data_IF_306122196018
#
_entry.id   IF_306122196018
#
_cell.length_a   1.000
_cell.length_b   1.000
_cell.length_c   1.000
_cell.angle_alpha   90.00
_cell.angle_beta   90.00
_cell.angle_gamma   90.00
#
_symmetry.space_group_name_H-M   'P 1'
#
loop_
_entity.id
_entity.type
_entity.pdbx_description
1 polymer ?
#
# COMPACT_ATOMS: atom_id res chain seq x y z
N UNK A 1 -12.32 -20.38 -11.72
CA UNK A 1 -11.73 -20.40 -10.26
C UNK A 1 -12.11 -18.92 -10.08
N UNK A 2 -12.21 -18.30 -8.96
CA UNK A 2 -12.48 -16.86 -8.83
C UNK A 2 -11.29 -16.17 -9.07
N UNK A 3 -11.53 -14.90 -9.91
CA UNK A 3 -10.01 -14.44 -10.21
C UNK A 3 -9.49 -14.03 -8.84
N UNK A 4 -8.05 -14.08 -8.84
CA UNK A 4 -6.83 -13.78 -7.53
C UNK A 4 -6.53 -12.48 -7.61
N UNK A 5 -7.01 -12.01 -8.96
CA UNK A 5 -6.62 -10.73 -9.52
C UNK A 5 -7.61 -9.36 -8.92
N UNK A 6 -7.23 -8.72 -7.73
CA UNK A 6 -8.04 -7.75 -7.24
C UNK A 6 -8.56 -6.52 -8.54
N UNK A 7 -7.46 -6.38 -9.25
CA UNK A 7 -7.45 -5.46 -10.32
C UNK A 7 -6.60 -5.96 -11.74
N UNK A 8 -7.51 -6.52 -12.46
CA UNK A 8 -7.12 -7.00 -13.82
C UNK A 8 -6.69 -6.23 -14.69
N UNK A 9 -5.45 -6.02 -15.56
CA UNK A 9 -5.13 -5.05 -16.29
C UNK A 9 -6.14 -5.27 -17.76
N UNK A 10 -6.20 -6.50 -17.84
CA UNK A 10 -7.57 -7.19 -19.04
C UNK A 10 -8.48 -6.37 -19.31
N UNK A 11 -9.08 -5.72 -17.61
CA UNK A 11 -10.20 -5.45 -17.67
C UNK A 11 -10.93 -4.04 -17.23
N UNK A 12 -9.23 -3.45 -17.29
CA UNK A 12 -9.10 -2.04 -16.79
C UNK A 12 -9.35 -0.99 -18.47
N UNK A 13 -9.46 -0.06 -18.26
CA UNK A 13 -9.88 1.06 -19.26
C UNK A 13 -8.18 1.57 -18.81
N UNK A 14 -8.02 2.20 -20.37
CA UNK A 14 -6.44 3.27 -20.14
C UNK A 14 -6.52 4.21 -18.06
N UNK A 15 -7.73 5.15 -18.30
CA UNK A 15 -7.83 5.85 -17.05
C UNK A 15 -8.01 4.72 -15.69
N UNK A 16 -8.45 3.87 -15.52
CA UNK A 16 -8.51 2.76 -14.74
C UNK A 16 -6.93 2.20 -14.46
N UNK A 17 -6.22 2.33 -15.18
CA UNK A 17 -4.74 1.88 -15.10
C UNK A 17 -3.55 2.84 -14.66
N UNK A 18 -4.40 4.44 -14.20
CA UNK A 18 -3.70 5.52 -13.06
C UNK A 18 -3.44 5.08 -12.10
N UNK A 19 -2.42 4.68 -11.61
CA UNK A 19 -2.10 4.57 -9.96
C UNK A 19 -1.36 5.86 -9.03
N UNK A 20 -1.93 6.42 -8.28
CA UNK A 20 -1.16 7.04 -7.40
C UNK A 20 -0.64 5.71 -6.08
N UNK A 21 0.84 6.00 -5.95
CA UNK A 21 1.74 5.18 -4.94
C UNK A 21 1.44 6.84 -3.54
N UNK A 22 1.45 6.57 -2.50
CA UNK A 22 1.61 7.48 -1.43
C UNK A 22 2.60 6.80 -0.59
N UNK A 23 3.69 7.25 -0.26
CA UNK A 23 4.68 6.68 -0.05
C UNK A 23 5.96 7.35 1.43
N UNK A 24 5.27 6.88 2.49
CA UNK A 24 5.97 7.42 3.71
C UNK A 24 7.59 7.52 3.73
N UNK A 25 8.23 8.12 4.62
CA UNK A 25 9.68 8.20 4.54
C UNK A 25 9.95 6.95 5.31
N UNK A 26 9.50 6.04 5.95
CA UNK A 26 9.52 4.94 6.66
C UNK A 26 9.55 3.92 6.41
N UNK A 27 9.67 2.39 6.63
CA UNK A 27 10.00 1.52 5.35
C UNK A 27 9.16 0.68 4.28
N UNK A 28 7.77 1.15 5.25
CA UNK A 28 6.68 0.56 4.43
C UNK A 28 6.54 1.68 3.08
N UNK A 29 7.17 2.96 3.21
CA UNK A 29 6.94 4.03 2.05
C UNK A 29 8.19 3.05 0.82
N UNK A 30 9.32 2.28 1.33
CA UNK A 30 10.26 2.03 0.47
C UNK A 30 9.48 0.60 0.00
N UNK A 31 8.69 -0.27 0.91
CA UNK A 31 7.63 -1.07 -0.14
C UNK A 31 6.53 -0.44 -1.27
N UNK A 32 6.03 0.41 -0.55
CA UNK A 32 5.54 1.67 -1.75
C UNK A 32 6.68 1.94 -3.30
N UNK A 33 7.62 2.37 -2.92
CA UNK A 33 8.37 2.75 -4.15
C UNK A 33 8.26 0.99 -4.92
N UNK A 34 9.12 0.39 -4.30
CA UNK A 34 9.22 -0.98 -5.30
C UNK A 34 8.16 -1.63 -5.69
N UNK A 35 6.57 -1.16 -4.97
CA UNK A 35 5.54 -1.93 -5.35
C UNK A 35 5.32 -0.86 -6.93
N UNK A 36 5.38 0.75 -6.82
CA UNK A 36 5.42 1.50 -7.87
C UNK A 36 6.51 1.07 -9.06
N UNK A 37 7.35 1.04 -9.06
CA UNK A 37 8.04 0.25 -10.24
C UNK A 37 7.78 -0.96 -10.43
N UNK A 38 7.84 -2.18 -9.60
CA UNK A 38 6.86 -3.22 -10.31
C UNK A 38 5.51 -2.98 -11.41
N UNK A 39 4.43 -2.09 -10.85
CA UNK A 39 3.15 -1.67 -11.55
C UNK A 39 4.10 -1.05 -12.75
N UNK A 40 4.76 -0.66 -12.89
CA UNK A 40 5.01 -0.01 -13.90
C UNK A 40 5.68 -0.86 -15.23
N UNK A 41 6.53 -1.97 -14.50
CA UNK A 41 6.75 -3.11 -15.49
C UNK A 41 5.89 -3.82 -15.76
N UNK A 42 4.52 -3.91 -15.01
CA UNK A 42 3.03 -4.52 -15.20
C UNK A 42 2.04 -3.59 -15.79
N UNK A 43 2.66 -2.67 -17.48
CA UNK A 43 1.99 -1.73 -17.95
C UNK A 43 0.87 -0.92 -16.81
N UNK A 44 1.18 -0.95 -15.96
CA UNK A 44 -0.13 0.05 -14.97
C UNK A 44 0.95 1.71 -15.04
N UNK A 45 0.01 2.91 -15.20
CA UNK A 45 0.38 4.09 -15.02
C UNK A 45 0.87 4.58 -13.26
N UNK A 46 1.52 4.85 -12.81
CA UNK A 46 2.27 4.79 -11.54
C UNK A 46 2.58 6.12 -11.37
N UNK A 47 1.77 7.12 -10.46
CA UNK A 47 2.81 8.67 -9.78
C UNK A 47 2.96 8.03 -8.31
N UNK A 48 4.07 9.10 -8.14
CA UNK A 48 4.62 8.78 -6.73
C UNK A 48 3.81 10.04 -5.67
N UNK A 49 3.50 9.85 -4.70
CA UNK A 49 3.62 11.26 -3.76
C UNK A 49 4.70 10.89 -2.18
N UNK A 50 5.62 11.93 -2.42
CA UNK A 50 6.22 11.09 -1.44
C UNK A 50 6.16 12.50 -0.10
N UNK A 51 5.45 13.24 1.19
CA UNK A 51 5.65 14.23 1.65
C UNK A 51 6.46 14.73 2.16
N UNK A 52 7.26 13.26 2.98
CA UNK A 52 8.50 13.78 3.78
C UNK A 52 9.92 12.60 2.85
N UNK A 53 10.66 13.60 2.44
CA UNK A 53 11.76 12.79 1.66
C UNK A 53 12.52 11.67 2.99
N UNK A 54 12.45 10.47 3.04
CA UNK A 54 13.50 9.75 3.82
C UNK A 54 15.18 10.55 3.11
N UNK A 55 16.20 10.29 4.33
CA UNK A 55 17.66 10.38 4.62
C UNK A 55 17.84 8.59 3.82
N UNK A 56 17.31 7.79 4.53
CA UNK A 56 17.23 6.42 4.36
C UNK A 56 18.08 5.76 3.15
N UNK A 57 19.28 5.59 2.89
CA UNK A 57 19.80 4.61 1.29
C UNK A 57 18.72 4.29 1.23
N UNK A 58 18.82 2.71 1.47
CA UNK A 58 17.62 2.55 0.52
C UNK A 58 15.81 2.82 -0.05
N UNK A 59 15.83 3.73 0.56
CA UNK A 59 14.49 4.93 0.23
C UNK A 59 15.40 5.59 -1.10
N UNK A 60 16.32 6.20 -0.90
CA UNK A 60 16.94 6.85 -1.83
C UNK A 60 17.08 6.10 -3.07
N UNK A 61 17.92 5.16 -3.04
CA UNK A 61 18.05 4.15 -4.01
C UNK A 61 16.91 3.31 -4.53
N UNK A 62 15.83 2.97 -4.32
CA UNK A 62 14.56 2.97 -4.53
C UNK A 62 13.92 4.17 -5.48
N UNK A 63 13.78 5.08 -4.74
CA UNK A 63 13.49 6.39 -5.53
C UNK A 63 14.05 6.77 -7.19
N UNK A 64 15.44 6.77 -6.82
CA UNK A 64 16.16 6.87 -7.99
C UNK A 64 15.85 5.65 -9.14
N UNK A 65 15.58 4.12 -8.59
CA UNK A 65 15.06 3.41 -9.60
C UNK A 65 13.55 3.70 -10.46
N UNK A 66 12.73 4.14 -9.06
CA UNK A 66 11.37 5.16 -9.80
C UNK A 66 11.40 6.13 -10.81
N UNK A 67 12.48 6.84 -10.69
CA UNK A 67 13.36 7.80 -11.60
C UNK A 67 13.63 7.94 -12.86
N UNK A 68 14.23 6.66 -12.79
CA UNK A 68 15.55 6.04 -13.95
C UNK A 68 14.43 5.25 -14.72
N UNK A 69 12.35 4.93 -14.37
CA UNK A 69 11.51 3.71 -15.15
C UNK A 69 10.56 5.42 -15.70
N UNK A 70 10.71 6.37 -15.56
CA UNK A 70 10.53 7.84 -15.64
C UNK A 70 8.69 7.37 -15.45
N UNK A 71 8.85 7.33 -13.31
CA UNK A 71 7.52 7.12 -12.88
C UNK A 71 7.54 8.64 -12.62
N UNK A 72 6.57 9.31 -12.75
CA UNK A 72 6.51 11.01 -12.18
C UNK A 72 6.55 10.95 -10.78
N UNK A 73 6.92 11.73 -10.18
CA UNK A 73 6.76 12.52 -8.51
C UNK A 73 6.04 13.36 -8.59
N UNK A 74 4.79 13.45 -7.87
CA UNK A 74 4.42 14.85 -7.33
C UNK A 74 4.81 15.76 -6.64
N UNK A 75 4.79 17.08 -6.41
CA UNK A 75 5.63 17.62 -5.52
C UNK A 75 4.48 18.10 -4.53
N UNK A 76 3.33 18.05 -4.60
CA UNK A 76 2.33 18.12 -3.84
C UNK A 76 0.98 17.02 -3.95
N UNK A 77 0.40 16.42 -2.74
CA UNK A 77 -1.03 16.45 -2.79
C UNK A 77 -2.10 16.92 -2.96
N UNK A 78 -3.10 17.15 -3.77
CA UNK A 78 -4.24 18.09 -3.74
C UNK A 78 -4.92 17.97 -2.57
N UNK A 79 -5.44 18.82 -1.87
CA UNK A 79 -6.30 18.80 -0.37
C UNK A 79 -7.81 18.31 -0.63
N UNK A 80 -8.25 18.43 -1.86
CA UNK A 80 -9.85 18.44 -2.76
C UNK A 80 -9.18 16.93 -3.20
N UNK A 81 -9.70 16.03 -2.18
CA UNK A 81 -9.95 14.05 -3.03
C UNK A 81 -10.60 13.91 -4.21
N UNK A 82 -11.60 15.30 -4.86
CA UNK A 82 -12.30 14.82 -5.90
C UNK A 82 -11.17 14.83 -7.24
N UNK A 83 -9.91 16.10 -7.14
CA UNK A 83 -8.77 16.32 -8.24
C UNK A 83 -8.00 14.91 -8.17
N UNK A 84 -7.65 13.71 -6.94
CA UNK A 84 -7.67 12.46 -6.89
C UNK A 84 -8.08 11.22 -7.69
N UNK A 85 -9.29 11.10 -7.43
CA UNK A 85 -10.67 10.36 -8.06
C UNK A 85 -10.66 10.92 -9.63
N UNK A 86 -11.03 11.76 -9.97
CA UNK A 86 -10.73 12.57 -11.44
C UNK A 86 -9.57 11.95 -12.44
N UNK A 87 -8.25 11.88 -11.35
CA UNK A 87 -6.75 11.82 -12.09
C UNK A 87 -6.36 10.23 -12.20
N UNK A 88 -6.98 9.80 -11.06
CA UNK A 88 -6.17 8.69 -10.96
C UNK A 88 -7.31 6.80 -10.77
N UNK A 89 -7.39 5.84 -11.41
CA UNK A 89 -8.04 5.05 -10.92
C UNK A 89 -8.06 4.01 -9.73
N UNK A 90 -6.86 4.01 -8.79
CA UNK A 90 -6.63 3.37 -7.43
C UNK A 90 -5.04 4.16 -6.98
N UNK A 91 -5.42 4.13 -5.72
CA UNK A 91 -4.58 4.56 -4.54
C UNK A 91 -3.86 3.43 -3.73
N UNK A 92 -1.82 3.51 -3.77
CA UNK A 92 -1.77 2.71 -2.91
C UNK A 92 -1.71 3.32 -1.94
N UNK A 93 -2.08 2.98 -0.72
CA UNK A 93 -1.74 3.58 0.46
C UNK A 93 -0.53 2.91 1.05
N UNK A 94 1.08 3.25 1.05
CA UNK A 94 2.35 2.90 1.77
C UNK A 94 2.77 3.85 2.61
N UNK A 95 1.56 4.77 2.81
CA UNK A 95 2.41 5.94 3.77
C UNK A 95 2.60 5.96 4.92
N UNK A 96 2.06 5.11 6.41
CA UNK A 96 2.21 4.57 7.49
C UNK A 96 2.74 2.86 7.75
N UNK A 97 3.56 2.92 8.42
CA UNK A 97 3.82 1.44 8.41
C UNK A 97 3.02 0.68 9.92
N UNK A 98 3.08 -0.56 10.47
CA UNK A 98 3.01 -0.75 11.91
C UNK A 98 3.89 -0.23 12.98
N UNK A 99 2.90 0.45 13.78
CA UNK A 99 3.56 1.47 14.82
C UNK A 99 4.00 2.82 14.68
N UNK A 100 3.65 3.32 13.54
CA UNK A 100 4.07 4.45 13.62
C UNK A 100 2.66 5.27 13.45
N UNK A 101 2.56 6.32 14.43
CA UNK A 101 1.06 6.95 14.95
C UNK A 101 1.06 8.39 13.61
N UNK A 102 0.07 8.82 13.10
CA UNK A 102 -0.06 9.83 12.50
C UNK A 102 0.96 11.15 13.30
N UNK A 103 0.57 11.49 14.48
CA UNK A 103 1.39 12.04 14.95
C UNK A 103 2.67 12.60 14.77
N UNK A 104 3.32 11.19 15.25
CA UNK A 104 4.88 11.14 14.68
C UNK A 104 5.38 11.44 13.83
N UNK A 105 4.78 10.73 12.69
CA UNK A 105 5.20 10.84 11.09
C UNK A 105 4.89 12.20 10.61
N UNK A 106 4.83 13.47 11.93
CA UNK A 106 4.58 15.04 11.45
C UNK A 106 3.34 15.43 10.68
N UNK A 107 3.32 16.42 10.27
CA UNK A 107 2.09 17.22 9.90
C UNK A 107 1.96 16.97 8.29
N UNK A 108 2.94 16.52 7.20
CA UNK A 108 2.98 16.31 6.14
C UNK A 108 2.29 15.29 5.66
N UNK A 109 2.46 14.16 6.40
CA UNK A 109 2.04 12.25 6.48
C UNK A 109 0.62 12.71 7.12
N UNK A 110 0.48 13.19 8.19
CA UNK A 110 -1.49 13.65 8.72
C UNK A 110 -2.20 14.75 7.93
N UNK A 111 -1.74 15.41 6.80
CA UNK A 111 -2.78 15.32 5.61
C UNK A 111 -2.94 15.09 4.48
N UNK A 112 -1.52 14.37 4.31
CA UNK A 112 -1.90 12.86 3.31
C UNK A 112 -2.72 11.61 3.41
N UNK A 113 -3.06 11.11 5.06
CA UNK A 113 -3.52 10.43 5.72
C UNK A 113 -5.15 11.03 5.42
N UNK A 114 -5.25 12.16 5.55
CA UNK A 114 -6.46 12.95 5.93
C UNK A 114 -7.50 13.18 4.61
N UNK A 115 -6.43 13.16 3.36
CA UNK A 115 -6.95 13.25 2.10
C UNK A 115 -7.21 11.89 1.67
N UNK A 116 -6.34 10.81 1.79
CA UNK A 116 -6.63 9.45 1.49
C UNK A 116 -8.19 8.88 1.93
N UNK A 117 -8.46 9.46 3.72
CA UNK A 117 -9.90 9.06 3.99
C UNK A 117 -11.14 9.79 3.66
N UNK A 118 -11.17 10.82 2.65
CA UNK A 118 -11.67 11.30 1.75
C UNK A 118 -11.55 10.85 0.32
N UNK A 119 -11.01 9.54 -0.53
CA UNK A 119 -11.38 9.37 -1.27
C UNK A 119 -12.39 8.33 -1.76
N UNK A 120 -13.35 8.33 -2.79
CA UNK A 120 -13.91 7.64 -3.55
C UNK A 120 -13.98 6.48 -4.48
N UNK A 121 -12.50 6.67 -5.11
CA UNK A 121 -12.05 5.59 -5.57
C UNK A 121 -11.15 4.84 -4.94
N UNK A 122 -10.77 3.37 -5.65
CA UNK A 122 -10.24 2.11 -5.03
C UNK A 122 -9.13 2.31 -3.93
N UNK A 123 -8.98 2.08 -2.84
CA UNK A 123 -7.61 2.27 -2.21
C UNK A 123 -6.80 0.67 -1.55
N UNK A 124 -5.85 0.59 -1.63
CA UNK A 124 -5.06 -0.35 -1.57
C UNK A 124 -3.98 -0.54 0.03
N UNK A 125 -4.26 -0.82 0.84
CA UNK A 125 -3.00 -0.44 1.81
C UNK A 125 -1.98 -1.37 1.86
N UNK A 126 -0.92 -1.32 1.84
CA UNK A 126 0.33 -2.03 2.37
C UNK A 126 0.42 -2.23 3.96
N UNK A 127 0.70 -3.90 4.20
CA UNK A 127 0.89 -4.27 5.58
C UNK A 127 -0.24 -3.69 6.49
N UNK A 128 -0.48 -2.71 6.32
CA UNK A 128 -1.65 -2.16 7.79
C UNK A 128 -1.94 -1.01 7.12
N UNK A 129 -3.46 -0.55 7.40
CA UNK A 129 -3.70 0.90 6.47
C UNK A 129 -3.55 1.68 7.66
N UNK A 130 -2.87 2.67 7.04
CA UNK A 130 -2.21 3.82 7.69
C UNK A 130 -3.19 4.73 8.84
N UNK A 131 -2.42 4.54 9.64
CA UNK A 131 -2.98 5.40 10.71
C UNK A 131 -4.16 4.69 11.86
N UNK A 132 -3.65 2.97 11.48
CA UNK A 132 -4.50 1.91 12.27
C UNK A 132 -3.16 1.47 13.14
N UNK A 133 -3.77 1.68 14.69
CA UNK A 133 -3.07 0.31 15.49
C UNK A 133 -3.07 -0.87 15.06
N UNK A 134 -1.47 -1.22 15.28
CA UNK A 134 -1.22 -2.72 15.06
C UNK A 134 -1.67 -3.81 15.33
N UNK A 135 -2.21 -3.37 16.69
CA UNK A 135 -3.58 -4.55 17.25
C UNK A 135 -4.42 -4.77 17.28
N UNK A 136 -5.09 -3.37 17.99
CA UNK A 136 -6.68 -2.77 17.98
C UNK A 136 -6.89 -2.51 16.77
N UNK A 137 -6.53 -2.06 15.44
CA UNK A 137 -7.06 -1.57 14.29
C UNK A 137 -7.58 -0.40 14.28
N UNK A 138 -8.21 0.24 13.17
CA UNK A 138 -8.97 1.27 13.09
C UNK A 138 -10.26 1.61 13.54
N UNK A 139 -10.41 1.78 15.21
CA UNK A 139 -11.84 1.40 15.82
C UNK A 139 -12.20 3.00 15.69
N UNK A 140 -11.67 4.15 14.96
CA UNK A 140 -11.98 5.48 14.64
C UNK A 140 -13.31 5.52 13.74
N UNK A 141 -14.44 6.43 14.14
CA UNK A 141 -15.02 6.54 12.53
C UNK A 141 -14.61 7.47 11.77
N UNK A 142 -13.06 7.65 11.58
CA UNK A 142 -12.31 8.20 10.42
C UNK A 142 -10.99 7.42 10.28
N UNK A 143 -11.34 6.23 10.36
CA UNK A 143 -10.49 5.14 10.30
C UNK A 143 -10.12 5.42 8.95
N UNK A 144 -8.92 5.02 8.20
CA UNK A 144 -9.17 4.82 6.50
C UNK A 144 -9.68 3.32 5.86
N UNK A 145 -10.52 3.06 5.18
CA UNK A 145 -11.10 2.03 4.94
C UNK A 145 -10.58 1.64 3.59
N UNK A 146 -9.58 0.75 3.37
CA UNK A 146 -9.27 0.19 1.84
C UNK A 146 -10.01 -0.83 1.56
N UNK A 147 -9.88 -0.84 0.63
CA UNK A 147 -10.72 -1.79 -0.57
C UNK A 147 -10.14 -3.02 -0.18
N UNK A 148 -8.44 -3.00 -0.19
CA UNK A 148 -7.80 -4.24 -0.88
C UNK A 148 -6.81 -3.84 0.31
N UNK A 149 -6.11 -4.96 1.44
CA UNK A 149 -5.21 -4.75 2.43
C UNK A 149 -4.22 -5.90 2.11
N UNK A 150 -2.81 -5.98 2.16
CA UNK A 150 -2.18 -6.51 1.65
C UNK A 150 -0.61 -6.52 2.81
N UNK A 151 -0.96 -7.45 3.22
CA UNK A 151 -0.11 -8.23 4.89
C UNK A 151 1.02 -8.77 4.32
N UNK A 152 1.93 -8.50 4.88
CA UNK A 152 3.60 -8.24 4.46
C UNK A 152 4.09 -9.48 5.41
N UNK A 153 4.44 -10.81 4.84
CA UNK A 153 5.24 -11.85 5.73
C UNK A 153 4.22 -12.86 6.49
N UNK A 154 3.50 -11.61 7.49
CA UNK A 154 2.22 -12.64 8.32
C UNK A 154 1.29 -11.27 8.24
N UNK A 155 -0.19 -11.62 8.48
CA UNK A 155 -1.17 -10.54 8.74
C UNK A 155 -0.93 -9.93 10.05
N UNK A 156 -0.89 -8.44 10.82
CA UNK A 156 -1.01 -8.26 11.66
C UNK A 156 -2.48 -8.31 12.46
N UNK A 157 -2.72 -7.89 14.09
CA UNK A 157 -3.42 -8.56 14.76
C UNK A 157 -4.75 -7.42 14.31
N UNK A 158 -4.39 -6.16 13.93
CA UNK A 158 -5.22 -5.04 13.38
C UNK A 158 -6.18 -5.61 12.09
N UNK A 159 -5.27 -6.51 10.92
CA UNK A 159 -6.11 -7.28 9.99
C UNK A 159 -7.71 -8.28 10.51
N UNK A 160 -8.04 -8.61 11.55
CA UNK A 160 -8.81 -9.18 12.00
C UNK A 160 -10.57 -7.86 12.09
N UNK A 161 -9.87 -6.86 11.57
CA UNK A 161 -10.95 -6.07 11.89
C UNK A 161 -11.06 -4.76 10.65
N UNK A 162 -10.54 -5.97 9.87
CA UNK A 162 -10.75 -5.35 7.89
C UNK A 162 -12.04 -5.48 7.47
N UNK A 163 -12.39 -4.88 6.96
CA UNK A 163 -13.72 -4.76 6.17
C UNK A 163 -13.80 -4.92 4.67
N UNK A 164 -12.79 -4.93 4.29
CA UNK A 164 -12.53 -4.47 2.60
C UNK A 164 -13.01 -5.78 1.86
N UNK A 165 -13.00 -5.49 0.41
CA UNK A 165 -13.37 -6.77 -0.70
C UNK A 165 -12.36 -7.86 -0.29
N UNK A 166 -11.19 -7.49 -0.30
CA UNK A 166 -10.17 -8.62 -0.05
C UNK A 166 -8.67 -8.21 0.20
N UNK A 167 -8.32 -9.51 0.67
CA UNK A 167 -7.01 -9.53 1.80
C UNK A 167 -6.34 -10.79 1.08
N UNK A 168 -4.86 -10.19 0.92
CA UNK A 168 -3.75 -10.74 0.43
C UNK A 168 -2.62 -10.78 2.00
N UNK A 169 -1.98 -11.71 1.64
CA UNK A 169 -0.64 -12.07 2.10
C UNK A 169 0.30 -11.97 1.35
N UNK A 170 1.28 -11.17 1.17
CA UNK A 170 2.58 -11.32 -0.14
C UNK A 170 4.03 -11.87 1.15
N UNK A 171 5.05 -11.56 0.68
CA UNK A 171 6.16 -12.22 1.16
C UNK A 171 6.43 -13.55 1.64
N UNK A 172 6.66 -14.69 0.31
CA UNK A 172 7.04 -16.10 0.80
C UNK A 172 8.19 -15.94 0.35
N UNK A 173 8.84 -16.11 2.01
CA UNK A 173 10.07 -16.01 2.04
C UNK A 173 10.22 -16.51 3.42
N UNK A 174 9.45 -16.25 4.30
CA UNK A 174 9.07 -16.81 5.56
C UNK A 174 9.19 -18.60 6.03
N UNK A 175 10.88 -19.01 6.51
CA UNK A 175 11.02 -20.08 6.40
C UNK A 175 10.05 -20.76 7.64
N UNK A 176 9.75 -22.21 7.61
CA UNK A 176 9.01 -23.25 8.50
C UNK A 176 9.79 -23.10 9.63
N UNK A 177 10.91 -22.99 9.94
CA UNK A 177 11.31 -22.74 11.53
C UNK A 177 10.69 -21.39 11.91
N UNK A 178 10.66 -20.21 11.53
CA UNK A 178 10.00 -18.79 11.88
C UNK A 178 8.78 -18.88 12.20
N UNK A 179 7.78 -19.87 11.23
CA UNK A 179 6.46 -20.29 11.26
C UNK A 179 6.46 -21.13 12.01
N UNK A 180 6.92 -22.25 12.48
CA UNK A 180 6.36 -22.73 13.51
C UNK A 180 6.80 -22.19 15.06
N UNK A 181 7.85 -21.62 15.02
CA UNK A 181 8.42 -21.33 16.21
C UNK A 181 7.48 -19.74 16.80
N UNK A 182 6.59 -18.99 15.86
CA UNK A 182 6.06 -18.12 16.15
C UNK A 182 4.22 -18.22 16.10
N UNK A 183 4.11 -20.06 15.80
CA UNK A 183 2.92 -20.39 15.26
C UNK A 183 2.33 -19.62 14.27
N UNK A 184 2.84 -19.18 13.08
CA UNK A 184 2.01 -18.30 11.80
C UNK A 184 1.78 -19.57 11.01
N UNK A 185 -0.32 -19.08 10.87
CA UNK A 185 -0.48 -20.13 9.69
C UNK A 185 -1.02 -19.46 8.56
N UNK A 186 0.42 -19.68 7.71
CA UNK A 186 0.23 -18.92 7.01
C UNK A 186 -0.73 -19.18 5.64
N UNK A 187 -1.38 -18.98 4.64
CA UNK A 187 -2.13 -20.01 3.20
C UNK A 187 -0.59 -20.50 2.50
N UNK A 188 -0.92 -21.58 1.54
CA UNK A 188 -0.44 -22.36 0.57
C UNK A 188 0.20 -21.42 -0.39
N UNK A 189 0.95 -21.00 -0.64
CA UNK A 189 1.16 -20.04 -2.42
C UNK A 189 1.01 -20.89 -3.59
N UNK A 190 -0.04 -20.80 -4.32
CA UNK A 190 0.01 -21.49 -5.40
C UNK A 190 0.68 -21.57 -6.41
N UNK A 191 1.26 -22.56 -6.79
CA UNK A 191 2.60 -22.68 -7.86
C UNK A 191 3.70 -22.26 -7.79
N UNK A 192 4.21 -20.53 -8.74
CA UNK A 192 5.21 -20.02 -8.34
C UNK A 192 4.24 -18.58 -7.55
N UNK A 193 3.29 -18.41 -7.26
CA UNK A 193 2.96 -16.97 -6.63
C UNK A 193 3.38 -16.34 -5.94
N UNK A 194 3.50 -15.28 -5.88
CA UNK A 194 4.40 -14.40 -4.43
C UNK A 194 3.41 -13.48 -3.78
N UNK A 195 2.13 -14.12 -3.62
CA UNK A 195 0.91 -13.38 -2.86
C UNK A 195 -0.26 -15.17 -2.84
N UNK A 196 -0.94 -15.00 -1.93
CA UNK A 196 -2.41 -15.46 -1.56
C UNK A 196 -3.28 -14.88 -0.89
N UNK A 197 -4.49 -15.16 -1.14
CA UNK A 197 -5.35 -14.70 -0.65
C UNK A 197 -5.96 -15.36 0.62
N UNK A 198 -6.23 -14.73 1.63
CA UNK A 198 -6.81 -14.98 3.30
C UNK A 198 -8.47 -15.10 3.19
#
# INVERSE_FOLDING_TARGET
>A
VPSLDAFPLSLLSRKQRTVLVVCGPEQNGAVGLACARHLRVFDYQPSIFCPVRSADTLHRDLTTQCEKMDIPFLSFLPAEARLIDDAYGLVVDALLGPGVLPAEAGGPCARALATLRRLSIPLVSLDVPSGWDAEAGGDAADALQPDVLVSLAAPKSCARRFTGRRHFVAGRFVPEDVRRKFGLRLPEYAGTECVAAL
#
